data_IF_946855047040
#
_entry.id   IF_946855047040
#
_cell.length_a   1.000
_cell.length_b   1.000
_cell.length_c   1.000
_cell.angle_alpha   90.00
_cell.angle_beta   90.00
_cell.angle_gamma   90.00
#
_symmetry.space_group_name_H-M   'P 1'
#
loop_
_entity.id
_entity.type
_entity.pdbx_description
1 polymer ?
#
# COMPACT_ATOMS: atom_id res chain seq x y z
N UNK A 1 14.16 38.32 -7.95
CA UNK A 1 14.66 36.66 -8.55
C UNK A 1 14.00 35.75 -7.68
N UNK A 2 12.80 35.71 -7.54
CA UNK A 2 11.98 34.67 -6.63
C UNK A 2 11.68 33.30 -7.35
N UNK A 3 12.92 32.44 -6.47
CA UNK A 3 12.55 30.93 -6.77
C UNK A 3 11.60 30.34 -5.70
N UNK A 4 10.39 30.47 -6.15
CA UNK A 4 8.91 29.91 -5.33
C UNK A 4 9.58 28.12 -5.37
N UNK A 5 9.40 28.29 -3.80
CA UNK A 5 9.84 26.65 -3.62
C UNK A 5 8.15 26.57 -3.65
N UNK A 6 7.82 25.94 -4.88
CA UNK A 6 6.78 25.28 -4.86
C UNK A 6 6.81 23.70 -5.01
N UNK A 7 6.04 23.12 -3.68
CA UNK A 7 6.35 21.79 -3.45
C UNK A 7 5.91 21.21 -4.67
N UNK A 8 6.12 20.08 -5.28
CA UNK A 8 6.34 19.29 -6.38
C UNK A 8 4.72 18.37 -6.30
N UNK A 9 4.19 18.73 -5.51
CA UNK A 9 2.61 18.14 -5.74
C UNK A 9 1.98 18.29 -7.01
N UNK A 10 2.38 17.80 -8.19
CA UNK A 10 1.72 18.39 -9.27
C UNK A 10 0.75 16.70 -9.17
N UNK A 11 0.83 15.75 -8.45
CA UNK A 11 -0.43 14.98 -8.75
C UNK A 11 -1.33 14.63 -7.54
N UNK A 12 -2.26 14.45 -7.71
CA UNK A 12 -3.09 14.32 -6.54
C UNK A 12 -3.41 12.30 -6.48
N UNK A 13 -3.19 11.68 -5.66
CA UNK A 13 -3.72 9.92 -5.80
C UNK A 13 -4.97 10.31 -4.88
N UNK A 14 -5.85 9.60 -5.76
CA UNK A 14 -6.94 9.61 -4.95
C UNK A 14 -7.09 8.47 -4.60
N UNK A 15 -7.36 8.54 -2.67
CA UNK A 15 -7.01 7.57 -1.51
C UNK A 15 -8.90 7.11 -1.50
N UNK A 16 -9.72 5.98 -1.66
CA UNK A 16 -10.49 5.25 -1.49
C UNK A 16 -11.53 5.67 -0.23
N UNK A 17 -12.50 6.18 -0.29
CA UNK A 17 -12.99 6.24 1.44
C UNK A 17 -12.87 4.69 2.21
N UNK A 18 -12.58 3.54 2.00
CA UNK A 18 -12.30 2.07 2.51
C UNK A 18 -11.13 2.36 3.44
N UNK A 19 -10.59 2.79 2.53
CA UNK A 19 -8.99 3.08 3.20
C UNK A 19 -9.01 3.48 4.55
N UNK A 20 -9.51 4.90 4.49
CA UNK A 20 -9.50 5.88 5.35
C UNK A 20 -10.41 5.17 6.67
N UNK A 21 -11.90 4.89 6.59
CA UNK A 21 -12.72 4.34 7.31
C UNK A 21 -12.46 2.58 7.96
N UNK A 22 -12.21 1.98 7.33
CA UNK A 22 -12.16 0.96 7.46
C UNK A 22 -10.96 0.05 7.49
N UNK A 23 -10.02 0.19 6.79
CA UNK A 23 -8.65 -0.38 6.48
C UNK A 23 -7.70 0.37 7.77
N UNK A 24 -7.53 1.15 7.50
CA UNK A 24 -6.87 2.23 8.90
C UNK A 24 -7.74 1.37 10.38
N UNK A 25 -9.03 1.27 10.51
CA UNK A 25 -9.34 1.35 12.22
C UNK A 25 -9.16 -0.54 11.96
N UNK A 26 -9.04 -1.04 10.98
CA UNK A 26 -8.81 -2.89 10.66
C UNK A 26 -6.97 -3.07 11.05
N UNK A 27 -6.46 -2.17 10.48
CA UNK A 27 -4.89 -2.15 10.99
C UNK A 27 -4.29 -1.32 11.98
N UNK A 28 -5.04 -0.51 12.41
CA UNK A 28 -3.96 0.52 13.20
C UNK A 28 -4.78 0.11 14.30
N UNK A 29 -6.05 -0.18 14.23
CA UNK A 29 -7.10 -0.41 15.83
C UNK A 29 -6.98 -1.67 16.13
N UNK A 30 -7.44 -2.87 15.31
CA UNK A 30 -7.73 -3.99 15.55
C UNK A 30 -6.07 -4.60 15.20
N UNK A 31 -5.29 -4.49 14.27
CA UNK A 31 -4.15 -5.49 14.73
C UNK A 31 -2.77 -4.54 14.98
N UNK A 32 -3.25 -3.51 15.70
CA UNK A 32 -2.24 -2.56 16.57
C UNK A 32 -0.87 -2.38 15.56
N UNK A 33 -0.80 -2.45 14.09
CA UNK A 33 0.14 -2.31 12.91
C UNK A 33 0.13 -0.85 12.57
N UNK A 34 0.16 -0.10 12.95
CA UNK A 34 0.48 1.48 12.29
C UNK A 34 0.84 1.20 11.27
N UNK A 35 2.89 1.01 11.36
CA UNK A 35 3.94 0.91 10.11
C UNK A 35 3.03 -0.22 9.09
N UNK A 36 2.04 -1.30 9.10
CA UNK A 36 1.67 -1.65 8.07
C UNK A 36 0.46 -0.84 6.89
N UNK A 37 -0.28 0.07 7.80
CA UNK A 37 -0.81 0.67 7.40
C UNK A 37 -0.09 1.66 6.18
N UNK A 38 0.81 2.58 7.13
CA UNK A 38 1.99 3.30 6.32
C UNK A 38 2.58 2.69 4.99
N UNK A 39 3.25 1.38 5.17
CA UNK A 39 4.11 0.99 3.64
C UNK A 39 2.83 0.55 2.63
N UNK A 40 1.40 0.35 2.91
CA UNK A 40 0.40 -0.01 2.03
C UNK A 40 0.23 1.31 1.43
N UNK A 41 -0.08 2.59 2.66
CA UNK A 41 -0.01 3.69 1.84
C UNK A 41 1.19 4.50 0.30
N UNK A 42 2.40 4.16 1.38
CA UNK A 42 3.31 4.43 0.88
C UNK A 42 3.10 3.23 -0.60
N UNK A 43 3.21 2.49 -1.03
CA UNK A 43 2.69 1.11 -1.99
C UNK A 43 1.72 1.67 -2.84
N UNK A 44 0.58 2.18 -2.28
CA UNK A 44 -0.69 2.39 -3.03
C UNK A 44 -0.09 3.87 -4.00
N UNK A 45 0.30 4.94 -3.18
CA UNK A 45 0.38 6.33 -3.67
C UNK A 45 1.99 5.84 -5.32
N UNK A 46 2.91 5.24 -4.89
CA UNK A 46 3.80 4.92 -5.81
C UNK A 46 3.26 3.98 -7.26
N UNK A 47 2.47 2.87 -7.20
CA UNK A 47 1.73 2.01 -7.63
C UNK A 47 0.63 3.03 -8.81
N UNK A 48 -0.08 3.98 -7.91
CA UNK A 48 -0.86 4.59 -8.48
C UNK A 48 -0.56 5.73 -10.10
N UNK A 49 1.10 6.26 -9.47
CA UNK A 49 2.07 6.77 -10.14
C UNK A 49 2.65 5.76 -11.50
N UNK A 50 2.20 4.53 -11.21
CA UNK A 50 2.35 3.82 -12.04
C UNK A 50 1.80 2.70 -13.08
N UNK A 51 0.33 3.37 -12.94
CA UNK A 51 -0.32 2.88 -13.72
C UNK A 51 -0.86 1.41 -13.14
N UNK A 52 -0.65 1.19 -11.68
CA UNK A 52 -0.94 0.07 -10.93
C UNK A 52 -0.18 -1.30 -11.14
N UNK A 53 1.14 -0.92 -12.13
CA UNK A 53 2.29 -1.81 -11.94
C UNK A 53 2.97 -2.18 -10.89
N UNK A 54 2.98 -3.48 -10.75
CA UNK A 54 3.85 -4.30 -9.50
C UNK A 54 5.10 -3.43 -9.16
N UNK A 55 5.36 -2.98 -8.02
CA UNK A 55 6.30 -2.33 -7.33
C UNK A 55 7.48 -3.31 -6.96
N UNK A 56 8.59 -3.36 -7.45
CA UNK A 56 10.03 -4.00 -7.15
C UNK A 56 10.10 -3.21 -5.66
N UNK A 57 10.66 -3.81 -4.84
CA UNK A 57 10.60 -2.32 -3.53
C UNK A 57 11.16 -3.87 -2.02
N UNK A 58 12.59 -3.79 -2.30
CA UNK A 58 13.11 -4.44 -1.03
C UNK A 58 12.67 -3.50 0.66
N UNK A 59 12.87 -4.99 0.93
CA UNK A 59 12.91 -5.11 3.08
C UNK A 59 13.44 -2.92 3.12
N UNK A 60 14.76 -3.00 3.05
CA UNK A 60 15.65 -2.07 3.17
C UNK A 60 15.36 -0.48 2.18
N UNK A 61 15.31 -0.80 0.99
CA UNK A 61 14.64 0.39 0.23
C UNK A 61 12.72 0.72 0.81
N UNK A 62 12.26 0.05 1.52
CA UNK A 62 11.34 -0.04 2.15
C UNK A 62 11.18 0.97 3.27
N UNK A 63 11.86 0.24 4.99
CA UNK A 63 12.66 0.95 5.85
C UNK A 63 13.40 2.35 5.29
N UNK A 64 14.22 2.65 4.84
CA UNK A 64 14.79 3.71 3.98
C UNK A 64 13.90 5.12 3.82
N UNK A 65 13.08 4.86 2.96
CA UNK A 65 11.77 5.51 2.51
C UNK A 65 10.62 6.09 3.48
N UNK A 66 10.24 4.90 3.81
CA UNK A 66 9.06 5.10 4.77
C UNK A 66 9.48 5.28 6.33
N UNK A 67 11.09 5.77 6.86
CA UNK A 67 11.81 6.29 7.99
C UNK A 67 10.75 4.81 9.06
N UNK A 68 11.22 3.51 8.68
CA UNK A 68 11.04 2.75 9.38
C UNK A 68 11.64 1.81 9.91
N UNK A 69 11.77 1.05 10.79
CA UNK A 69 12.91 -0.47 11.29
C UNK A 69 12.64 -1.01 10.43
N UNK A 70 13.97 -1.89 9.72
CA UNK A 70 13.40 -3.36 8.94
C UNK A 70 12.61 -4.13 9.67
N UNK A 71 12.80 -4.34 11.25
CA UNK A 71 11.59 -5.49 11.56
C UNK A 71 10.07 -5.08 11.63
N UNK A 72 9.88 -3.45 11.82
CA UNK A 72 8.53 -2.91 11.58
C UNK A 72 8.29 -2.96 10.20
N UNK A 73 8.84 -2.95 9.16
CA UNK A 73 8.79 -3.07 7.80
C UNK A 73 8.16 -4.97 7.68
N UNK A 74 9.53 -5.69 8.42
CA UNK A 74 8.96 -7.16 8.12
C UNK A 74 7.60 -7.57 8.71
N UNK A 75 7.17 -7.02 9.54
CA UNK A 75 5.92 -7.47 10.49
C UNK A 75 4.50 -7.03 10.04
N UNK A 76 4.83 -5.82 9.27
CA UNK A 76 4.52 -4.54 8.49
C UNK A 76 3.68 -5.75 7.47
N UNK A 77 4.89 -6.24 6.55
CA UNK A 77 4.44 -6.93 4.95
C UNK A 77 4.08 -8.48 5.64
N UNK A 78 4.30 -9.07 6.49
CA UNK A 78 3.73 -10.01 7.10
C UNK A 78 1.94 -9.77 7.54
N UNK A 79 1.79 -9.13 7.80
CA UNK A 79 0.18 -8.46 8.28
C UNK A 79 -0.71 -8.00 7.04
N UNK A 80 0.05 -7.18 6.43
CA UNK A 80 -0.47 -7.54 4.65
C UNK A 80 -0.88 -8.52 3.99
N UNK A 81 0.67 -9.35 4.35
CA UNK A 81 0.29 -10.68 3.16
C UNK A 81 -0.70 -11.46 4.42
N UNK A 82 -1.49 -11.90 5.33
CA UNK A 82 -2.11 -12.42 5.74
C UNK A 82 -3.48 -11.88 5.75
N UNK A 83 -4.26 -10.53 5.50
CA UNK A 83 -5.07 -9.86 5.33
C UNK A 83 -5.21 -10.29 3.87
N UNK A 84 -4.22 -10.82 2.90
CA UNK A 84 -4.44 -10.14 1.77
C UNK A 84 -4.62 -9.35 1.06
N UNK A 85 -4.38 -8.15 1.57
CA UNK A 85 -4.14 -6.77 1.14
C UNK A 85 -3.01 -6.93 0.07
N UNK A 86 -1.94 -7.04 0.07
CA UNK A 86 -0.78 -6.50 -0.43
C UNK A 86 -0.29 -8.75 -1.17
N UNK A 87 -0.46 -8.61 -2.07
CA UNK A 87 0.58 -9.71 -2.78
C UNK A 87 1.52 -9.74 -3.42
N UNK A 88 2.78 -10.00 -2.02
CA UNK A 88 4.00 -10.29 -3.00
C UNK A 88 4.26 -11.10 -3.79
N UNK A 89 5.09 -11.11 -4.75
CA UNK A 89 5.80 -12.00 -5.92
C UNK A 89 6.94 -12.15 -5.51
N UNK A 90 7.47 -13.02 -5.34
CA UNK A 90 8.68 -13.07 -5.75
C UNK A 90 9.49 -13.96 -6.68
N UNK A 91 9.63 -14.07 -7.63
CA UNK A 91 10.37 -15.08 -8.71
C UNK A 91 11.56 -15.52 -7.83
N UNK A 92 12.72 -15.44 -7.67
CA UNK A 92 13.41 -16.15 -6.75
C UNK A 92 13.61 -16.45 -5.19
N UNK A 93 14.53 -16.54 -4.59
CA UNK A 93 14.80 -16.58 -3.04
C UNK A 93 15.74 -15.00 -3.29
N UNK A 94 16.56 -14.97 -3.98
CA UNK A 94 17.37 -13.49 -4.38
C UNK A 94 16.50 -12.44 -5.13
N UNK A 95 15.54 -12.48 -5.28
CA UNK A 95 14.70 -11.66 -6.30
C UNK A 95 14.03 -10.69 -5.74
N UNK A 96 14.66 -9.32 -6.12
CA UNK A 96 13.39 -8.06 -5.39
C UNK A 96 11.63 -8.53 -5.24
N UNK A 97 11.47 -8.24 -4.25
CA UNK A 97 10.01 -8.67 -4.25
C UNK A 97 8.95 -7.78 -4.84
N UNK A 98 8.55 -7.85 -6.04
CA UNK A 98 7.36 -7.27 -6.67
C UNK A 98 5.58 -7.10 -5.33
N UNK A 99 5.47 -5.98 -4.97
CA UNK A 99 4.26 -6.14 -4.35
C UNK A 99 3.27 -5.45 -5.43
N UNK A 100 1.90 -5.91 -5.54
CA UNK A 100 0.78 -5.84 -5.34
C UNK A 100 -0.21 -5.72 -4.96
N UNK A 101 -0.53 -4.10 -4.75
CA UNK A 101 -1.67 -3.96 -3.89
C UNK A 101 -2.91 -4.37 -4.10
N UNK A 102 -3.51 -5.12 -3.55
CA UNK A 102 -5.20 -6.00 -3.63
C UNK A 102 -5.93 -5.26 -3.52
N UNK A 103 -6.85 -5.25 -4.58
CA UNK A 103 -8.60 -3.85 -3.33
C UNK A 103 -9.65 -4.98 -3.67
N UNK A 104 -9.83 -6.20 -3.10
CA UNK A 104 -10.69 -6.80 -2.73
C UNK A 104 -12.26 -5.98 -2.76
N UNK A 105 -12.26 -5.02 -2.17
CA UNK A 105 -13.15 -4.65 -1.73
C UNK A 105 -13.76 -3.58 -3.37
N UNK A 106 -13.34 -3.28 -4.47
CA UNK A 106 -13.53 -2.94 -5.64
C UNK A 106 -13.99 -4.34 -6.12
N UNK A 107 -13.65 -5.16 -6.38
CA UNK A 107 -14.51 -6.47 -7.23
C UNK A 107 -15.18 -7.02 -6.09
N UNK A 108 -15.24 -6.94 -5.05
CA UNK A 108 -16.75 -7.22 -3.79
C UNK A 108 -18.18 -6.27 -4.04
N UNK A 109 -18.05 -5.07 -4.72
CA UNK A 109 -18.57 -3.73 -4.80
C UNK A 109 -19.26 -4.46 -6.36
N UNK A 110 -18.83 -4.79 -7.54
CA UNK A 110 -19.31 -5.16 -8.60
C UNK A 110 -20.21 -6.24 -8.36
N UNK A 111 -19.83 -7.15 -7.83
CA UNK A 111 -20.90 -8.36 -7.29
C UNK A 111 -22.22 -7.77 -6.41
N UNK A 112 -22.06 -6.98 -5.89
CA UNK A 112 -23.35 -6.50 -5.08
C UNK A 112 -23.96 -6.15 -6.10
N UNK A 113 -23.93 -4.97 -6.94
CA UNK A 113 -24.40 -4.42 -7.41
C UNK A 113 -25.45 -4.94 -8.46
N UNK A 114 -24.43 -6.16 -8.76
CA UNK A 114 -25.50 -7.61 -9.88
C UNK A 114 -26.31 -8.32 -8.58
N UNK A 115 -26.73 -8.13 -7.41
CA UNK A 115 -27.49 -8.83 -6.45
C UNK A 115 -28.61 -7.78 -6.17
N UNK A 116 -28.62 -7.04 -6.63
CA UNK A 116 -29.48 -5.73 -6.23
C UNK A 116 -30.86 -5.09 -7.34
N UNK A 117 -30.40 -6.27 -8.55
CA UNK A 117 -30.80 -5.96 -9.48
C UNK A 117 -32.05 -6.93 -9.84
#
# INVERSE_FOLDING_TARGET
>A
MQDAIVPRFHQTVPIDDYVLDVLMRDIVGHDQQPAAFLIYLYLSGRTARQRWRPVNASLRMLADETGLSKSAVQSALATLHFRQLVKTSRAHSTAVPAHRVLRHWRSNKARRRLADC
#
